data_IF_405410130624
#
_entry.id   IF_405410130624
#
_cell.length_a   1.000
_cell.length_b   1.000
_cell.length_c   1.000
_cell.angle_alpha   90.00
_cell.angle_beta   90.00
_cell.angle_gamma   90.00
#
_symmetry.space_group_name_H-M   'P 1'
#
loop_
_entity.id
_entity.type
_entity.pdbx_description
1 polymer ?
#
# COMPACT_ATOMS: atom_id res chain seq x y z
N UNK A 1 -3.89 -13.69 -6.16
CA UNK A 1 -3.07 -12.52 -6.33
C UNK A 1 -3.82 -11.61 -5.37
N UNK A 2 -3.35 -11.69 -3.61
CA UNK A 2 -3.74 -10.90 -2.62
C UNK A 2 -3.51 -9.24 -2.54
N UNK A 3 -4.95 -9.18 -2.95
CA UNK A 3 -4.67 -7.76 -3.49
C UNK A 3 -5.68 -6.71 -2.01
N UNK A 4 -5.13 -5.96 -1.69
CA UNK A 4 -5.61 -5.58 0.02
C UNK A 4 -6.13 -4.22 -1.06
N UNK A 5 -7.43 -3.76 0.35
CA UNK A 5 -8.04 -2.89 0.25
C UNK A 5 -8.21 -1.67 1.13
N UNK A 6 -8.13 -0.15 0.84
CA UNK A 6 -8.29 0.54 1.62
C UNK A 6 -9.18 0.92 2.72
N UNK A 7 -10.54 0.88 1.94
CA UNK A 7 -12.10 1.11 2.17
C UNK A 7 -12.99 -0.02 2.35
N UNK A 8 -13.66 -0.72 3.44
CA UNK A 8 -14.43 -1.45 3.40
C UNK A 8 -15.59 -1.21 2.71
N UNK A 9 -16.48 -2.14 2.83
CA UNK A 9 -18.20 -1.89 2.24
C UNK A 9 -18.80 -0.51 3.11
N UNK A 10 -18.29 -0.99 4.27
CA UNK A 10 -19.06 -0.03 5.31
C UNK A 10 -18.79 1.38 4.79
N UNK A 11 -17.82 1.75 4.59
CA UNK A 11 -16.91 3.18 4.82
C UNK A 11 -17.21 3.51 3.25
N UNK A 12 -17.49 2.71 2.01
CA UNK A 12 -17.60 2.97 1.08
C UNK A 12 -19.41 3.69 0.99
N UNK A 13 -19.86 2.64 1.49
CA UNK A 13 -21.90 3.09 1.91
C UNK A 13 -21.89 4.23 2.51
N UNK A 14 -21.14 4.82 3.63
CA UNK A 14 -21.41 5.81 3.90
C UNK A 14 -20.75 6.98 3.27
N UNK A 15 -20.10 6.74 2.20
CA UNK A 15 -19.31 7.83 1.00
C UNK A 15 -21.16 8.51 0.44
N UNK A 16 -21.18 9.48 0.48
CA UNK A 16 -22.60 10.15 -0.45
C UNK A 16 -22.34 9.79 -2.32
N UNK A 17 -21.84 8.79 -2.40
CA UNK A 17 -21.65 8.77 -3.77
C UNK A 17 -22.70 8.71 -4.90
N UNK A 18 -23.82 8.83 -3.91
CA UNK A 18 -25.24 8.44 -4.94
C UNK A 18 -25.29 7.09 -6.05
N UNK A 19 -24.26 6.08 -5.74
CA UNK A 19 -24.72 4.75 -6.28
C UNK A 19 -25.09 3.80 -5.63
N UNK A 20 -26.21 3.18 -6.82
CA UNK A 20 -27.18 1.92 -6.28
C UNK A 20 -26.05 0.74 -5.84
N UNK A 21 -25.92 0.40 -4.37
CA UNK A 21 -24.97 -0.97 -3.79
C UNK A 21 -25.67 -1.86 -3.52
N UNK A 22 -27.31 -2.19 -3.71
CA UNK A 22 -28.24 -3.22 -3.34
C UNK A 22 -27.91 -4.51 -4.54
N UNK A 23 -27.54 -4.01 -5.79
CA UNK A 23 -27.21 -4.73 -7.19
C UNK A 23 -25.79 -5.44 -6.94
N UNK A 24 -24.83 -4.56 -6.72
CA UNK A 24 -23.38 -4.55 -6.40
C UNK A 24 -23.29 -5.63 -4.93
N UNK A 25 -23.52 -5.87 -4.01
CA UNK A 25 -23.85 -6.22 -2.76
C UNK A 25 -24.41 -7.33 -2.89
N UNK A 26 -24.34 -8.68 -2.35
CA UNK A 26 -24.90 -10.11 -1.65
C UNK A 26 -24.02 -10.00 -0.30
N UNK A 27 -24.37 -10.54 0.29
CA UNK A 27 -24.11 -11.14 2.08
C UNK A 27 -22.96 -10.63 2.32
N UNK A 28 -23.84 -9.67 3.04
CA UNK A 28 -22.98 -8.52 3.94
C UNK A 28 -22.65 -9.25 5.36
N UNK A 29 -21.66 -9.14 5.78
CA UNK A 29 -21.41 -9.17 7.23
C UNK A 29 -20.11 -8.74 7.74
N UNK A 30 -19.53 -9.24 9.34
CA UNK A 30 -18.33 -9.21 9.93
C UNK A 30 -18.45 -10.21 10.29
N UNK A 31 -17.15 -10.63 10.34
CA UNK A 31 -16.51 -11.89 11.05
C UNK A 31 -16.94 -11.82 12.68
N UNK A 32 -17.43 -12.35 13.25
CA UNK A 32 -17.84 -13.04 14.53
C UNK A 32 -16.71 -12.94 15.35
N UNK A 33 -15.99 -14.15 14.98
CA UNK A 33 -14.83 -14.85 15.77
C UNK A 33 -13.15 -14.36 14.85
N UNK A 34 -12.21 -14.01 15.59
CA UNK A 34 -10.94 -14.15 14.57
C UNK A 34 -10.23 -15.06 13.93
N UNK A 35 -9.86 -15.30 13.02
CA UNK A 35 -9.97 -16.89 12.23
C UNK A 35 -8.33 -16.64 11.45
N UNK A 36 -7.84 -17.97 12.03
CA UNK A 36 -6.69 -18.32 11.29
C UNK A 36 -6.24 -18.57 10.07
N UNK A 37 -4.94 -18.22 9.93
CA UNK A 37 -4.37 -18.84 8.06
C UNK A 37 -4.67 -20.46 7.69
N UNK A 38 -5.07 -20.40 7.08
CA UNK A 38 -5.44 -21.78 6.63
C UNK A 38 -6.73 -22.25 6.89
N UNK A 39 -7.73 -21.77 7.69
CA UNK A 39 -9.20 -21.50 8.06
C UNK A 39 -9.87 -22.14 6.52
N UNK A 40 -10.94 -23.27 7.03
CA UNK A 40 -11.71 -24.08 6.38
C UNK A 40 -13.26 -23.71 6.12
N UNK A 41 -13.77 -22.56 7.44
CA UNK A 41 -14.83 -22.56 7.71
C UNK A 41 -14.57 -20.49 8.88
N UNK A 42 -15.49 -19.97 8.22
CA UNK A 42 -15.72 -18.50 8.96
C UNK A 42 -16.74 -18.45 10.01
N UNK A 43 -16.67 -17.68 11.05
CA UNK A 43 -17.72 -17.41 11.67
C UNK A 43 -18.44 -16.44 11.21
N UNK A 44 -19.53 -15.72 11.14
CA UNK A 44 -20.06 -14.03 10.73
C UNK A 44 -21.13 -13.78 11.89
N UNK A 45 -21.09 -12.73 11.83
CA UNK A 45 -21.87 -11.95 12.51
C UNK A 45 -23.51 -12.42 12.20
N UNK A 46 -23.72 -12.25 10.79
CA UNK A 46 -25.00 -12.64 10.09
C UNK A 46 -24.84 -13.31 9.27
N UNK A 47 -25.17 -14.85 8.78
CA UNK A 47 -25.22 -15.88 7.90
C UNK A 47 -26.34 -16.14 6.62
N UNK A 48 -27.30 -14.79 6.87
CA UNK A 48 -28.85 -15.01 6.09
C UNK A 48 -28.73 -14.83 5.03
N UNK A 49 -27.53 -13.75 4.61
CA UNK A 49 -27.57 -12.90 3.11
C UNK A 49 -26.75 -13.77 1.73
N UNK A 50 -25.95 -14.95 3.33
CA UNK A 50 -24.71 -15.43 1.98
C UNK A 50 -25.49 -16.56 0.94
N UNK A 51 -24.46 -17.04 0.09
CA UNK A 51 -24.68 -17.96 -0.68
C UNK A 51 -23.50 -18.65 -1.14
N UNK A 52 -23.85 -19.99 -1.65
CA UNK A 52 -22.17 -20.59 -2.12
C UNK A 52 -21.31 -19.60 -3.39
N UNK A 53 -20.62 -19.14 -3.55
CA UNK A 53 -19.63 -18.55 -4.83
C UNK A 53 -18.86 -18.04 -3.85
N UNK A 54 -18.29 -17.09 -4.64
CA UNK A 54 -16.96 -16.07 -4.26
C UNK A 54 -17.45 -14.77 -3.26
N UNK A 55 -16.58 -15.10 -2.04
CA UNK A 55 -16.95 -14.14 -1.43
C UNK A 55 -15.49 -13.34 -0.66
N UNK A 56 -15.41 -12.36 -0.51
CA UNK A 56 -14.01 -11.14 0.15
C UNK A 56 -14.16 -11.08 1.11
N UNK A 57 -12.94 -11.31 1.92
CA UNK A 57 -12.87 -11.10 3.43
C UNK A 57 -11.73 -9.36 2.92
N UNK A 58 -12.30 -8.12 3.80
CA UNK A 58 -11.72 -7.11 3.58
C UNK A 58 -11.10 -6.97 4.79
N UNK A 59 -10.12 -6.78 4.95
CA UNK A 59 -8.71 -7.21 5.83
C UNK A 59 -7.77 -6.34 6.17
N UNK A 60 -7.37 -4.81 5.13
CA UNK A 60 -6.42 -4.10 4.74
C UNK A 60 -5.80 -4.78 4.01
N UNK A 61 -4.18 -4.90 4.49
CA UNK A 61 -3.07 -5.76 3.91
C UNK A 61 -3.86 -7.48 3.94
N UNK A 62 -4.41 -8.18 4.82
CA UNK A 62 -4.85 -9.51 4.40
C UNK A 62 -5.95 -9.77 3.73
N UNK A 63 -6.69 -8.59 2.72
CA UNK A 63 -8.07 -8.88 2.33
C UNK A 63 -7.38 -9.93 1.25
N UNK A 64 -8.48 -10.84 1.22
CA UNK A 64 -8.45 -12.12 0.09
C UNK A 64 -9.65 -12.59 -0.28
N UNK A 65 -9.92 -13.20 -1.40
CA UNK A 65 -11.16 -14.01 -1.86
C UNK A 65 -11.22 -15.01 -1.93
N UNK A 66 -12.24 -16.06 -0.93
CA UNK A 66 -12.28 -17.39 -0.82
C UNK A 66 -13.90 -17.89 -0.90
N UNK A 67 -13.52 -19.38 -1.41
CA UNK A 67 -14.75 -19.61 -2.03
C UNK A 67 -16.02 -20.14 -1.17
N UNK A 68 -17.28 -20.25 -0.88
CA UNK A 68 -17.94 -20.55 0.18
C UNK A 68 -18.47 -21.69 -0.55
N UNK A 69 -18.84 -22.72 0.19
CA UNK A 69 -19.06 -24.09 -0.18
C UNK A 69 -20.62 -24.10 0.53
N UNK A 70 -21.22 -24.09 1.59
CA UNK A 70 -22.06 -24.29 2.69
C UNK A 70 -22.30 -23.51 3.32
N UNK A 71 -23.39 -23.01 3.59
CA UNK A 71 -23.63 -22.22 4.96
C UNK A 71 -24.55 -22.57 5.66
N UNK A 72 -24.43 -22.81 6.98
CA UNK A 72 -25.30 -23.03 7.97
C UNK A 72 -25.20 -22.10 9.48
N UNK A 73 -26.63 -21.35 9.27
CA UNK A 73 -26.95 -20.62 10.39
C UNK A 73 -25.74 -19.31 9.85
N UNK A 74 -25.01 -19.24 10.92
CA UNK A 74 -23.86 -18.22 10.91
C UNK A 74 -22.07 -18.58 10.48
N UNK A 75 -22.02 -19.76 10.23
CA UNK A 75 -21.08 -20.46 9.83
C UNK A 75 -21.05 -20.78 8.07
N UNK A 76 -20.15 -20.19 7.55
CA UNK A 76 -19.74 -20.42 6.28
C UNK A 76 -18.89 -21.15 5.89
N UNK A 77 -18.89 -22.38 5.64
CA UNK A 77 -17.88 -23.36 5.15
C UNK A 77 -17.35 -23.25 3.61
N UNK A 78 -15.58 -23.21 3.92
CA UNK A 78 -14.83 -22.08 2.33
C UNK A 78 -14.85 -23.92 1.84
N UNK A 79 -14.69 -23.98 0.35
CA UNK A 79 -14.23 -25.03 -0.53
C UNK A 79 -12.73 -25.42 0.11
N UNK A 80 -12.30 -26.91 -0.35
CA UNK A 80 -11.44 -27.35 0.35
C UNK A 80 -10.18 -26.54 0.17
N UNK A 81 -10.28 -26.17 -1.68
CA UNK A 81 -8.79 -25.85 -2.40
C UNK A 81 -9.08 -24.27 -2.27
N UNK A 82 -9.85 -23.50 -1.24
CA UNK A 82 -9.79 -22.07 -0.96
C UNK A 82 -9.59 -21.55 0.65
N UNK A 83 -8.78 -22.49 1.18
CA UNK A 83 -8.68 -21.96 2.49
C UNK A 83 -8.16 -21.03 2.92
N UNK A 84 -8.81 -19.83 4.17
CA UNK A 84 -7.80 -18.43 4.05
C UNK A 84 -6.38 -18.65 3.75
N UNK A 85 -5.47 -17.66 3.13
CA UNK A 85 -4.14 -17.39 2.92
C UNK A 85 -3.75 -16.61 4.39
N UNK A 86 -4.73 -15.75 4.69
CA UNK A 86 -4.00 -14.86 6.15
C UNK A 86 -4.82 -15.41 7.23
N UNK A 87 -4.05 -14.57 8.16
CA UNK A 87 -5.21 -14.85 9.43
C UNK A 87 -6.13 -13.31 9.03
N UNK A 88 -7.21 -13.14 10.26
CA UNK A 88 -7.97 -12.34 9.79
C UNK A 88 -8.55 -11.96 11.38
N UNK A 89 -8.54 -10.76 11.63
CA UNK A 89 -9.00 -10.25 13.06
C UNK A 89 -11.02 -10.42 13.06
N UNK A 90 -11.40 -10.32 14.54
CA UNK A 90 -12.89 -10.10 14.72
C UNK A 90 -12.74 -8.59 14.02
N UNK A 91 -14.84 -8.78 13.16
CA UNK A 91 -14.94 -7.21 12.98
C UNK A 91 -14.66 -6.91 11.30
N UNK A 92 -13.74 -7.78 10.50
CA UNK A 92 -13.40 -7.60 9.34
C UNK A 92 -14.74 -7.57 8.46
N UNK A 93 -14.80 -6.83 7.55
CA UNK A 93 -15.53 -7.18 6.65
C UNK A 93 -15.61 -8.14 5.61
N UNK A 94 -16.87 -8.89 5.74
CA UNK A 94 -16.98 -9.88 4.98
C UNK A 94 -18.15 -9.48 3.67
N UNK A 95 -17.76 -10.11 2.12
CA UNK A 95 -19.33 -9.30 1.28
C UNK A 95 -18.98 -10.83 -0.06
N UNK A 96 -20.47 -10.82 -0.45
CA UNK A 96 -20.54 -11.53 -1.82
C UNK A 96 -20.68 -11.18 -2.52
N UNK A 97 -20.61 -11.45 -3.81
CA UNK A 97 -20.91 -10.63 -5.27
C UNK A 97 -22.69 -10.62 -4.96
N UNK A 98 -22.79 -9.26 -5.68
CA UNK A 98 -24.77 -9.21 -5.68
C UNK A 98 -24.93 -9.31 -7.36
N UNK A 99 -26.43 -9.54 -7.50
CA UNK A 99 -26.79 -9.74 -9.32
C UNK A 99 -25.73 -8.97 -10.00
N UNK A 100 -25.61 -7.77 -10.09
CA UNK A 100 -24.70 -7.23 -10.76
C UNK A 100 -23.31 -7.00 -10.65
N UNK A 101 -22.80 -8.19 -10.01
CA UNK A 101 -21.33 -8.25 -9.47
C UNK A 101 -21.02 -7.81 -8.15
N UNK A 102 -19.61 -8.03 -7.69
CA UNK A 102 -19.23 -7.38 -6.25
C UNK A 102 -18.47 -5.86 -6.09
N UNK A 103 -19.03 -5.13 -5.36
CA UNK A 103 -19.00 -3.63 -4.56
C UNK A 103 -17.41 -4.21 -3.99
N UNK A 104 -17.11 -5.42 -3.63
CA UNK A 104 -15.63 -5.71 -2.34
C UNK A 104 -14.77 -6.00 -3.76
N UNK A 105 -15.36 -6.30 -5.02
CA UNK A 105 -14.00 -6.57 -6.12
C UNK A 105 -13.59 -5.89 -6.50
N UNK A 106 -14.60 -4.09 -6.91
CA UNK A 106 -14.34 -3.09 -7.19
C UNK A 106 -13.45 -2.03 -6.73
N UNK A 107 -14.15 -2.32 -4.81
CA UNK A 107 -13.22 -1.81 -3.81
C UNK A 107 -11.44 -2.21 -3.78
N UNK A 108 -10.92 -3.35 -3.98
CA UNK A 108 -10.26 -4.13 -4.14
C UNK A 108 -9.47 -3.68 -5.42
N UNK A 109 -10.33 -3.38 -6.96
CA UNK A 109 -9.24 -2.91 -8.05
C UNK A 109 -9.15 -1.42 -7.74
N UNK A 110 -9.67 -0.41 -7.32
CA UNK A 110 -10.00 0.28 -6.88
C UNK A 110 -8.36 0.80 -6.21
N UNK A 111 -8.54 -0.06 -5.04
CA UNK A 111 -7.19 -0.02 -4.40
C UNK A 111 -5.89 -0.04 -4.81
N UNK A 112 -5.84 -1.30 -5.45
CA UNK A 112 -4.79 -1.56 -6.49
C UNK A 112 -4.50 -0.46 -7.57
N UNK A 113 -5.68 0.10 -7.89
CA UNK A 113 -5.02 1.57 -8.62
C UNK A 113 -4.08 2.45 -7.72
N UNK A 114 -5.10 3.09 -6.55
CA UNK A 114 -4.27 3.81 -5.46
C UNK A 114 -2.67 3.29 -5.55
N UNK A 115 -2.64 2.25 -5.27
CA UNK A 115 -1.01 1.92 -4.99
C UNK A 115 -0.12 2.25 -6.39
N UNK A 116 -0.96 1.94 -7.23
CA UNK A 116 0.18 1.95 -8.60
C UNK A 116 0.09 3.62 -9.07
N UNK A 117 -0.79 4.39 -8.97
CA UNK A 117 -0.51 5.80 -8.47
C UNK A 117 -0.09 6.41 -7.17
N UNK A 118 0.27 5.52 -6.40
CA UNK A 118 1.76 6.68 -5.47
C UNK A 118 2.21 5.97 -5.71
N UNK A 119 2.83 4.54 -6.14
CA UNK A 119 4.04 3.88 -6.70
C UNK A 119 4.95 3.93 -5.50
N UNK A 120 4.30 3.68 -4.54
CA UNK A 120 5.20 3.24 -3.32
C UNK A 120 5.51 1.78 -3.23
N UNK A 121 6.69 1.26 -3.59
CA UNK A 121 6.66 -0.50 -4.10
C UNK A 121 7.59 -0.63 -5.45
N UNK A 122 8.30 -1.54 -5.38
CA UNK A 122 9.23 -2.22 -6.90
C UNK A 122 8.00 -2.06 -7.66
N UNK A 123 8.09 -1.67 -9.53
CA UNK A 123 7.74 -2.26 -9.93
C UNK A 123 7.54 -3.21 -10.17
N UNK A 124 6.13 -4.48 -10.90
CA UNK A 124 6.18 -5.68 -11.07
C UNK A 124 7.22 -6.43 -10.33
N UNK A 125 6.63 -6.23 -8.48
CA UNK A 125 7.05 -7.13 -7.79
C UNK A 125 5.38 -7.22 -7.23
N UNK A 126 4.79 -8.39 -7.53
CA UNK A 126 3.45 -8.15 -6.75
C UNK A 126 3.95 -9.27 -5.12
N UNK A 127 5.16 -8.98 -4.85
CA UNK A 127 5.18 -9.57 -3.55
C UNK A 127 5.34 -7.99 -2.70
N UNK A 128 5.53 -7.02 -3.25
CA UNK A 128 5.75 -5.65 -2.52
C UNK A 128 4.57 -4.72 -2.33
N UNK A 129 3.37 -4.96 -1.95
CA UNK A 129 2.57 -4.14 -1.81
C UNK A 129 2.49 -2.63 -1.37
N UNK A 130 2.65 -1.85 -2.13
CA UNK A 130 2.80 -0.69 -2.18
C UNK A 130 3.05 0.52 -1.17
N UNK A 131 2.30 0.22 -0.31
CA UNK A 131 1.29 1.38 0.95
C UNK A 131 1.34 0.96 2.31
N UNK A 132 1.10 -0.34 2.71
CA UNK A 132 1.11 -0.82 4.22
C UNK A 132 2.47 -0.72 4.69
N UNK A 133 2.36 -0.52 5.79
CA UNK A 133 3.13 -0.64 6.80
C UNK A 133 3.46 -2.25 7.56
N UNK A 134 5.00 -2.36 6.27
CA UNK A 134 5.48 -3.77 6.21
C UNK A 134 6.85 -3.44 6.73
N UNK A 135 7.53 -4.25 7.15
CA UNK A 135 8.97 -4.50 7.32
C UNK A 135 9.50 -4.95 6.36
N UNK A 136 10.39 -3.77 5.95
CA UNK A 136 11.18 -3.74 4.24
C UNK A 136 13.09 -3.77 4.29
N UNK A 137 13.30 -4.67 3.28
CA UNK A 137 15.04 -3.91 3.45
C UNK A 137 15.64 -3.39 2.46
N UNK A 138 16.43 -2.58 1.90
CA UNK A 138 16.39 -1.68 0.34
C UNK A 138 17.69 -1.83 0.80
N UNK A 139 18.36 -1.76 -0.30
CA UNK A 139 19.72 -1.61 -0.65
C UNK A 139 20.39 -0.38 -2.20
N UNK A 140 20.42 0.88 -0.77
CA UNK A 140 20.89 1.81 -2.22
C UNK A 140 22.25 2.14 -2.32
N UNK A 141 22.49 2.71 -3.83
CA UNK A 141 24.11 3.32 -4.06
C UNK A 141 24.17 4.36 -3.36
N UNK A 142 25.74 5.06 -2.84
CA UNK A 142 25.88 5.74 -2.29
C UNK A 142 27.25 6.48 -2.69
N UNK A 143 27.21 7.76 -3.66
CA UNK A 143 26.09 8.66 -3.63
C UNK A 143 24.65 8.06 -4.74
N UNK A 144 23.54 7.91 -4.30
CA UNK A 144 22.77 7.95 -5.38
C UNK A 144 21.32 9.02 -5.24
N UNK A 145 20.15 8.84 -5.60
CA UNK A 145 18.86 9.25 -5.86
C UNK A 145 18.68 9.04 -4.56
N UNK A 146 18.20 8.08 -3.44
CA UNK A 146 17.87 7.54 -2.34
C UNK A 146 18.86 6.99 -1.11
N UNK A 147 19.98 8.06 -1.87
CA UNK A 147 21.36 7.92 -0.57
C UNK A 147 22.35 8.74 -0.77
N UNK A 148 22.52 10.03 -0.33
CA UNK A 148 23.58 10.46 -0.63
C UNK A 148 23.86 11.15 1.10
N UNK A 149 25.32 11.53 0.93
CA UNK A 149 26.00 12.65 2.44
C UNK A 149 25.92 14.07 1.85
N UNK A 150 25.48 15.09 2.44
CA UNK A 150 25.35 16.53 2.79
C UNK A 150 27.10 16.83 2.83
N UNK A 151 27.38 17.91 2.74
CA UNK A 151 28.46 18.79 2.91
C UNK A 151 28.62 18.70 4.28
N UNK A 152 28.22 18.50 5.20
CA UNK A 152 28.26 18.30 6.34
C UNK A 152 28.54 17.16 7.18
N UNK A 153 28.69 15.68 6.28
CA UNK A 153 28.57 14.32 6.50
C UNK A 153 27.65 13.66 6.95
N UNK A 154 26.74 14.56 6.97
CA UNK A 154 24.90 13.74 6.97
C UNK A 154 24.76 13.07 6.07
N UNK A 155 24.32 11.50 6.65
CA UNK A 155 23.59 10.94 5.94
C UNK A 155 22.04 10.71 5.94
N UNK A 156 21.75 11.18 4.41
CA UNK A 156 20.11 11.42 4.04
C UNK A 156 19.72 9.90 3.40
N UNK A 157 18.82 9.62 3.48
CA UNK A 157 18.27 8.09 2.91
C UNK A 157 16.67 8.73 2.83
N UNK A 158 16.09 8.30 1.39
CA UNK A 158 14.92 8.34 0.82
C UNK A 158 14.29 7.17 0.46
N UNK A 159 13.96 6.56 1.54
CA UNK A 159 13.10 5.04 1.28
C UNK A 159 12.26 5.12 0.08
N UNK A 160 12.02 4.05 -0.55
CA UNK A 160 11.08 3.58 -1.52
C UNK A 160 9.40 3.80 -0.55
N UNK A 161 9.03 3.55 0.45
CA UNK A 161 8.07 3.62 1.37
C UNK A 161 7.97 4.75 2.45
N UNK A 162 6.79 5.16 2.57
CA UNK A 162 6.40 6.52 3.56
C UNK A 162 5.24 6.34 3.93
N UNK A 163 4.76 6.82 4.57
CA UNK A 163 5.55 7.32 6.18
C UNK A 163 7.01 6.29 6.34
N UNK A 164 8.02 6.60 7.11
CA UNK A 164 9.14 5.12 7.94
C UNK A 164 8.15 5.64 9.43
N UNK A 165 7.90 4.43 9.46
CA UNK A 165 7.50 4.56 11.00
C UNK A 165 8.82 3.87 11.84
N UNK A 166 9.50 3.50 11.71
CA UNK A 166 11.04 3.09 12.58
C UNK A 166 12.13 2.41 11.71
N UNK A 167 13.24 2.54 11.75
CA UNK A 167 13.96 2.12 11.49
C UNK A 167 15.12 1.11 12.23
N UNK A 168 14.88 -0.23 11.83
CA UNK A 168 15.65 -1.36 12.77
C UNK A 168 16.94 -1.81 12.97
N UNK A 169 17.73 -1.45 11.45
CA UNK A 169 18.61 -1.55 11.32
C UNK A 169 19.24 -0.27 10.02
N UNK A 170 20.35 -0.17 10.12
CA UNK A 170 21.03 0.98 9.29
C UNK A 170 22.82 0.20 8.79
N UNK A 171 23.33 0.04 7.88
CA UNK A 171 24.55 -0.09 7.45
C UNK A 171 25.11 0.72 6.11
N UNK A 172 26.05 0.64 6.26
CA UNK A 172 27.11 1.04 4.91
C UNK A 172 28.08 -0.56 4.90
N UNK A 173 27.85 -0.50 3.46
CA UNK A 173 28.75 -1.81 2.83
C UNK A 173 29.49 -1.16 1.61
N UNK A 174 30.56 -1.46 2.25
CA UNK A 174 32.09 -1.02 1.29
C UNK A 174 32.26 -2.14 -0.04
N UNK A 175 31.54 -2.90 -0.43
CA UNK A 175 31.92 -4.33 -0.47
C UNK A 175 33.19 -5.00 0.27
N UNK A 176 33.27 -6.23 -0.64
CA UNK A 176 34.43 -7.02 -0.19
C UNK A 176 34.30 -7.75 1.15
N UNK A 177 33.26 -7.64 1.63
CA UNK A 177 33.05 -8.39 2.99
C UNK A 177 33.09 -7.02 4.34
N UNK A 178 33.19 -6.19 3.95
CA UNK A 178 33.45 -4.67 5.25
C UNK A 178 32.12 -3.90 5.09
N UNK A 179 31.41 -4.41 6.06
CA UNK A 179 29.64 -3.33 6.77
C UNK A 179 30.06 -3.06 7.40
N UNK A 180 29.69 -1.56 7.85
CA UNK A 180 29.87 -0.48 9.19
C UNK A 180 28.00 -0.48 9.20
N UNK A 181 27.62 -1.05 10.53
CA UNK A 181 26.80 -0.76 11.40
C UNK A 181 26.74 0.38 12.13
N UNK A 182 25.19 1.26 11.44
CA UNK A 182 25.28 2.24 12.04
C UNK A 182 24.05 2.51 13.45
N UNK A 183 24.24 3.35 14.38
CA UNK A 183 23.25 3.40 15.60
C UNK A 183 22.23 4.30 14.41
N UNK A 184 20.95 3.31 14.37
CA UNK A 184 19.49 3.83 14.46
C UNK A 184 18.82 4.52 15.10
N UNK A 185 19.21 4.35 16.50
CA UNK A 185 18.84 5.28 17.64
C UNK A 185 18.68 6.71 17.43
N UNK A 186 19.74 7.13 16.71
CA UNK A 186 20.55 8.51 16.38
C UNK A 186 19.64 9.42 15.22
N UNK A 187 18.67 8.36 14.48
CA UNK A 187 17.74 8.68 13.25
C UNK A 187 16.93 10.21 13.60
N UNK A 188 17.02 10.76 12.79
CA UNK A 188 16.12 11.96 13.19
C UNK A 188 14.88 11.69 11.54
N UNK A 189 14.30 11.95 11.75
CA UNK A 189 12.83 11.44 10.89
C UNK A 189 12.58 13.49 10.76
N UNK A 190 12.93 13.41 9.09
CA UNK A 190 12.13 14.69 8.63
C UNK A 190 10.35 14.61 8.74
N UNK A 191 9.53 15.82 8.79
CA UNK A 191 8.58 16.03 9.66
C UNK A 191 7.75 15.39 8.46
N UNK A 192 7.94 14.85 7.18
CA UNK A 192 7.17 14.20 6.20
C UNK A 192 7.33 12.84 6.34
N UNK A 193 8.45 12.23 7.06
CA UNK A 193 8.43 11.21 7.18
C UNK A 193 9.00 10.15 6.05
N UNK A 194 9.18 10.92 4.82
CA UNK A 194 9.67 10.48 3.67
C UNK A 194 11.19 10.18 3.39
N UNK A 195 11.71 10.80 4.30
CA UNK A 195 13.47 10.60 4.44
C UNK A 195 13.66 10.72 6.07
N UNK A 196 14.69 10.13 6.20
CA UNK A 196 15.33 10.72 7.43
C UNK A 196 17.06 10.88 7.15
N UNK A 197 17.87 11.50 8.25
CA UNK A 197 19.24 11.67 8.69
C UNK A 197 19.75 11.50 9.31
N UNK A 198 20.80 10.94 9.00
CA UNK A 198 21.94 10.88 10.31
C UNK A 198 22.96 11.69 10.48
N UNK A 199 22.76 12.49 11.81
CA UNK A 199 23.20 13.79 11.96
C UNK A 199 25.11 13.18 11.89
N UNK A 200 26.19 14.03 11.84
CA UNK A 200 27.56 13.62 11.98
C UNK A 200 27.90 14.03 13.28
N UNK A 201 28.74 13.50 14.17
CA UNK A 201 29.68 11.93 13.62
C UNK A 201 28.76 11.14 13.39
N UNK A 202 29.05 10.47 12.31
CA UNK A 202 27.39 9.20 12.31
C UNK A 202 28.34 8.17 13.53
N UNK A 203 27.05 7.44 14.35
CA UNK A 203 27.41 6.38 14.85
C UNK A 203 27.41 5.54 14.71
N UNK A 204 28.73 4.61 15.38
CA UNK A 204 28.74 3.45 14.34
C UNK A 204 28.24 2.50 15.91
N UNK A 205 27.86 1.79 15.64
CA UNK A 205 27.80 0.19 16.64
C UNK A 205 28.76 -0.65 16.40
N UNK A 206 29.82 -0.44 17.20
CA UNK A 206 30.91 -1.16 16.75
C UNK A 206 30.67 -2.36 17.34
N UNK A 207 30.84 -3.82 16.95
CA UNK A 207 31.60 -4.85 16.95
C UNK A 207 32.49 -5.86 16.56
N UNK A 208 33.52 -5.95 17.41
CA UNK A 208 34.14 -6.87 16.73
C UNK A 208 35.07 -7.11 15.60
N UNK A 209 35.85 -6.16 15.28
CA UNK A 209 36.90 -5.80 14.49
C UNK A 209 38.21 -4.84 14.64
N UNK A 210 39.15 -4.48 15.13
CA UNK A 210 39.61 -3.26 15.09
C UNK A 210 39.46 -2.06 14.67
N UNK A 211 39.01 -1.21 14.41
CA UNK A 211 38.70 0.01 13.51
C UNK A 211 39.95 0.48 12.86
N UNK A 212 40.39 0.28 11.73
CA UNK A 212 41.61 0.31 10.62
C UNK A 212 40.52 0.29 9.39
N UNK A 213 39.93 1.38 9.21
CA UNK A 213 40.02 1.87 7.83
C UNK A 213 41.06 1.41 7.09
N UNK A 214 41.61 0.69 6.07
CA UNK A 214 43.16 0.53 5.44
C UNK A 214 43.87 1.87 5.53
N UNK A 215 44.50 1.99 6.34
CA UNK A 215 45.69 3.17 7.02
C UNK A 215 45.02 3.93 7.97
N UNK A 216 44.59 3.35 9.09
CA UNK A 216 44.26 3.95 10.39
C UNK A 216 43.62 4.88 10.93
N UNK A 217 42.96 5.23 12.35
CA UNK A 217 42.27 6.16 12.63
C UNK A 217 41.06 5.90 12.04
N UNK A 218 40.01 6.41 12.91
CA UNK A 218 38.52 7.18 12.67
C UNK A 218 38.48 8.40 12.22
N UNK A 219 39.16 8.98 10.50
CA UNK A 219 39.71 10.00 10.32
C UNK A 219 38.27 10.50 10.28
N UNK A 220 37.96 12.28 10.27
CA UNK A 220 36.97 12.91 9.92
C UNK A 220 36.50 12.12 8.32
N UNK A 221 35.34 12.19 8.31
CA UNK A 221 34.35 11.98 6.91
C UNK A 221 34.91 12.40 5.50
N UNK A 222 35.55 13.67 5.71
CA UNK A 222 36.07 14.66 4.58
C UNK A 222 37.59 13.74 4.01
N UNK A 223 38.56 12.53 4.75
CA UNK A 223 39.64 11.91 4.47
C UNK A 223 38.85 10.64 3.30
N UNK A 224 37.82 10.20 3.79
CA UNK A 224 37.68 8.79 3.32
C UNK A 224 36.37 9.56 2.26
N UNK A 225 37.71 9.50 0.89
CA UNK A 225 37.15 9.41 -0.65
C UNK A 225 36.26 8.74 -0.97
N UNK A 226 34.94 9.03 -0.60
CA UNK A 226 33.81 8.66 -1.21
C UNK A 226 33.93 9.22 -2.28
N UNK A 227 35.09 9.52 -3.17
CA UNK A 227 35.27 9.87 -4.84
C UNK A 227 34.78 8.84 -5.35
N UNK A 228 34.01 9.21 -6.13
CA UNK A 228 32.79 8.60 -7.22
C UNK A 228 33.51 7.48 -7.44
N UNK A 229 34.85 6.37 -7.05
CA UNK A 229 35.19 5.58 -7.53
C UNK A 229 34.81 3.71 -6.94
N UNK A 230 34.39 3.89 -5.75
CA UNK A 230 34.10 2.43 -5.03
C UNK A 230 32.49 2.45 -5.08
N UNK A 231 32.15 1.27 -4.93
CA UNK A 231 30.76 1.06 -4.71
C UNK A 231 29.77 0.87 -3.36
N UNK A 232 29.92 2.47 -2.89
CA UNK A 232 29.35 1.94 -1.04
C UNK A 232 27.77 2.28 -1.30
N UNK A 233 26.96 0.98 -0.52
CA UNK A 233 25.55 0.58 -0.48
C UNK A 233 25.01 1.14 0.91
N UNK A 234 23.81 1.42 1.15
CA UNK A 234 23.08 1.75 1.99
C UNK A 234 22.54 0.96 1.87
N UNK A 235 22.66 -0.24 3.54
CA UNK A 235 21.71 -1.61 3.62
C UNK A 235 20.62 -1.01 4.84
N UNK A 236 19.49 -0.59 4.79
CA UNK A 236 18.47 -0.43 5.27
C UNK A 236 17.23 -1.68 5.47
N UNK A 237 16.94 -1.62 6.83
CA UNK A 237 15.67 -2.54 7.45
C UNK A 237 14.89 -1.70 8.04
N UNK A 238 13.37 -1.23 7.41
CA UNK A 238 12.59 -0.79 8.36
C UNK A 238 11.26 -0.63 8.34
N UNK A 239 10.87 -0.10 9.21
CA UNK A 239 9.24 -0.07 8.66
C UNK A 239 8.58 0.72 8.12
N UNK A 240 7.54 0.42 6.88
CA UNK A 240 7.56 1.66 6.29
C UNK A 240 6.18 1.03 6.06
N UNK A 241 5.45 2.88 5.46
CA UNK A 241 4.39 2.89 4.74
C UNK A 241 2.88 2.87 6.11
N UNK A 242 1.83 2.77 5.34
CA UNK A 242 0.49 2.82 6.15
C UNK A 242 0.06 1.79 7.33
N UNK A 243 -0.15 2.13 8.49
CA UNK A 243 -0.79 1.29 9.77
C UNK A 243 -1.97 0.72 9.01
N UNK A 244 -2.71 -0.26 8.84
CA UNK A 244 -3.47 -1.17 8.88
C UNK A 244 -4.42 -0.65 9.93
N UNK A 245 -5.89 -0.28 9.71
CA UNK A 245 -6.32 0.49 10.72
C UNK A 245 -6.32 2.02 11.33
N UNK A 246 -5.30 2.37 11.24
CA UNK A 246 -5.06 4.05 10.88
C UNK A 246 -4.88 4.90 9.09
N UNK A 247 -5.47 4.18 8.58
CA UNK A 247 -5.24 4.72 7.03
C UNK A 247 -5.89 6.28 6.96
N UNK A 248 -5.44 7.14 6.64
CA UNK A 248 -6.00 8.57 6.70
C UNK A 248 -7.12 8.21 5.45
N UNK A 249 -7.68 9.49 5.82
CA UNK A 249 -9.11 9.44 5.50
C UNK A 249 -8.58 9.97 3.65
N UNK A 250 -7.69 10.16 3.31
CA UNK A 250 -7.38 10.98 1.19
C UNK A 250 -7.32 9.59 1.32
N UNK A 251 -6.87 8.45 1.62
CA UNK A 251 -6.76 7.22 1.17
C UNK A 251 -8.15 6.51 0.93
N UNK A 252 -8.77 6.29 1.89
CA UNK A 252 -10.22 5.85 1.86
C UNK A 252 -11.23 6.83 1.05
N UNK A 253 -10.61 7.83 1.06
CA UNK A 253 -11.61 9.12 -0.07
C UNK A 253 -11.82 8.44 -1.35
N UNK A 254 -10.14 8.84 -1.91
CA UNK A 254 -9.52 7.86 -3.35
C UNK A 254 -10.19 6.59 -3.42
N UNK A 255 -10.23 5.82 -2.97
CA UNK A 255 -10.97 4.49 -3.28
C UNK A 255 -12.09 4.81 -3.09
N UNK A 256 -12.85 5.05 -2.49
CA UNK A 256 -14.47 5.53 -2.91
C UNK A 256 -14.75 6.81 -4.27
N UNK A 257 -13.55 7.35 -4.59
CA UNK A 257 -13.94 8.10 -5.99
C UNK A 257 -13.47 6.96 -7.01
N UNK A 258 -12.17 6.46 -7.10
CA UNK A 258 -12.06 5.63 -7.78
C UNK A 258 -13.12 4.22 -8.49
N UNK A 259 -13.12 3.76 -6.93
CA UNK A 259 -14.63 2.81 -7.43
C UNK A 259 -16.01 3.79 -7.53
N UNK A 260 -16.26 4.91 -7.03
CA UNK A 260 -17.38 5.26 -8.05
C UNK A 260 -17.30 5.04 -9.57
N UNK A 261 -15.95 5.65 -9.80
CA UNK A 261 -15.59 5.76 -11.39
C UNK A 261 -15.65 4.55 -12.50
N UNK A 262 -14.47 3.38 -11.79
CA UNK A 262 -15.31 2.38 -12.11
C UNK A 262 -16.40 1.58 -12.36
N UNK A 263 -17.19 1.80 -11.34
CA UNK A 263 -19.05 1.61 -11.46
C UNK A 263 -19.45 2.63 -12.32
N UNK A 264 -19.42 3.69 -12.53
CA UNK A 264 -19.44 4.64 -13.37
C UNK A 264 -19.52 3.86 -15.10
N UNK A 265 -18.42 3.28 -15.03
CA UNK A 265 -17.88 2.24 -16.19
C UNK A 265 -19.12 1.12 -16.79
N UNK A 266 -19.43 1.00 -15.42
CA UNK A 266 -20.36 -0.56 -15.65
C UNK A 266 -21.61 -0.46 -16.20
N UNK A 267 -22.19 1.04 -15.47
CA UNK A 267 -23.54 1.91 -16.20
C UNK A 267 -23.42 2.29 -17.95
N UNK A 268 -22.01 2.45 -18.03
CA UNK A 268 -21.35 3.24 -19.45
C UNK A 268 -20.45 2.79 -19.85
N UNK A 269 -20.28 1.35 -20.78
CA UNK A 269 -19.06 1.19 -21.04
C UNK A 269 -18.29 1.56 -22.08
N UNK A 270 -16.58 2.26 -21.43
CA UNK A 270 -16.15 3.07 -21.87
C UNK A 270 -16.35 4.17 -22.49
N UNK A 271 -16.03 5.14 -21.80
CA UNK A 271 -15.63 6.52 -22.26
C UNK A 271 -16.60 7.57 -23.27
N UNK A 272 -18.04 7.84 -23.54
CA UNK A 272 -18.89 8.18 -24.07
C UNK A 272 -18.46 9.15 -23.56
N UNK A 273 -17.63 10.66 -24.10
CA UNK A 273 -18.58 11.60 -24.59
C UNK A 273 -19.35 12.22 -25.24
N UNK A 274 -20.15 11.31 -25.55
CA UNK A 274 -21.45 11.57 -25.87
C UNK A 274 -22.43 10.31 -25.90
N UNK A 275 -23.91 10.92 -25.57
CA UNK A 275 -24.89 10.06 -25.38
C UNK A 275 -25.85 9.49 -26.07
N UNK A 276 -25.97 8.83 -27.35
CA UNK A 276 -27.28 8.79 -28.07
C UNK A 276 -28.57 8.57 -27.44
N UNK A 277 -29.50 9.49 -27.50
CA UNK A 277 -30.80 9.27 -27.15
C UNK A 277 -31.53 9.03 -28.75
N UNK A 278 -31.31 7.79 -29.22
CA UNK A 278 -32.40 7.78 -30.76
C UNK A 278 -31.80 8.74 -32.06
N UNK A 279 -32.55 9.90 -31.85
CA UNK A 279 -32.09 10.93 -32.68
C UNK A 279 -30.71 12.37 -32.50
N UNK A 280 -30.61 12.30 -31.02
CA UNK A 280 -29.72 13.10 -30.86
C UNK A 280 -28.33 12.69 -29.66
N UNK A 281 -28.01 13.30 -29.56
CA UNK A 281 -26.58 13.04 -28.93
C UNK A 281 -25.71 14.39 -27.84
N UNK A 282 -26.03 13.45 -27.01
CA UNK A 282 -25.83 14.49 -25.42
C UNK A 282 -24.61 14.31 -25.34
N UNK A 283 -23.53 15.42 -24.97
CA UNK A 283 -22.21 15.69 -24.66
C UNK A 283 -22.13 16.74 -23.36
N UNK A 284 -21.83 15.94 -22.72
CA UNK A 284 -21.47 17.13 -20.91
C UNK A 284 -19.66 17.15 -21.18
N UNK A 285 -19.44 18.45 -21.36
CA UNK A 285 -18.04 18.75 -20.64
C UNK A 285 -17.87 20.33 -19.84
N UNK A 286 -17.12 19.81 -18.67
CA UNK A 286 -16.88 21.09 -17.90
C UNK A 286 -16.47 21.88 -18.34
N UNK A 287 -16.50 23.44 -18.62
CA UNK A 287 -15.67 24.26 -19.60
C UNK A 287 -14.31 24.47 -19.49
N UNK A 288 -13.60 24.19 -19.61
CA UNK A 288 -11.53 24.40 -20.04
C UNK A 288 -11.24 22.92 -19.54
N UNK A 289 -11.39 21.49 -19.27
CA UNK A 289 -11.03 21.13 -18.81
C UNK A 289 -10.44 19.93 -20.33
N UNK A 290 -9.33 19.82 -20.46
CA UNK A 290 -8.49 19.58 -21.48
C UNK A 290 -7.94 17.27 -21.30
N UNK A 291 -7.97 17.29 -20.14
CA UNK A 291 -7.67 15.46 -19.56
C UNK A 291 -8.87 15.19 -20.41
N UNK A 292 -8.66 13.63 -20.90
CA UNK A 292 -9.80 12.81 -21.08
C UNK A 292 -10.33 12.12 -19.77
N UNK A 293 -10.23 12.39 -18.01
CA UNK A 293 -9.93 12.04 -17.37
C UNK A 293 -11.09 12.15 -16.62
N UNK A 294 -11.98 11.43 -15.78
CA UNK A 294 -12.94 11.92 -14.89
C UNK A 294 -12.83 12.67 -13.89
N UNK A 295 -13.80 13.21 -13.23
CA UNK A 295 -13.44 14.72 -12.24
C UNK A 295 -13.43 13.85 -10.89
N UNK A 296 -14.05 12.97 -10.76
CA UNK A 296 -13.24 11.68 -9.47
C UNK A 296 -12.00 11.16 -9.54
N UNK A 297 -11.47 11.08 -11.04
CA UNK A 297 -10.54 10.12 -10.60
C UNK A 297 -9.21 11.61 -10.48
N UNK A 298 -9.68 12.92 -11.11
CA UNK A 298 -8.53 14.08 -10.86
C UNK A 298 -8.34 14.32 -9.28
N UNK A 299 -9.79 14.12 -8.78
CA UNK A 299 -9.90 14.73 -7.24
C UNK A 299 -9.55 13.47 -6.33
N UNK A 300 -9.15 12.22 -6.67
CA UNK A 300 -8.32 11.34 -6.28
C UNK A 300 -6.72 11.44 -6.47
N UNK A 301 -6.41 11.79 -7.25
CA UNK A 301 -5.29 12.27 -7.61
C UNK A 301 -4.59 13.58 -6.94
N UNK A 302 -5.51 14.42 -7.00
CA UNK A 302 -5.00 15.93 -5.78
C UNK A 302 -4.76 15.23 -4.56
N UNK A 303 -5.39 14.41 -4.02
CA UNK A 303 -5.57 14.05 -2.61
C UNK A 303 -4.41 13.17 -2.10
N UNK A 304 -4.25 12.14 -3.58
CA UNK A 304 -3.00 11.37 -3.56
C UNK A 304 -1.60 12.02 -3.97
N UNK A 305 -1.31 12.79 -4.60
CA UNK A 305 -0.19 13.96 -4.82
C UNK A 305 0.75 13.62 -3.82
N UNK A 306 0.41 13.69 -2.54
CA UNK A 306 0.68 14.13 -1.31
C UNK A 306 1.57 12.43 -0.47
N UNK A 307 1.17 11.70 -1.41
CA UNK A 307 1.64 10.43 -0.99
C UNK A 307 2.13 9.50 -2.26
N UNK A 308 2.55 10.18 -3.29
CA UNK A 308 3.08 9.79 -4.57
C UNK A 308 4.94 10.33 -4.56
N UNK A 309 5.39 8.80 -4.70
CA UNK A 309 6.78 8.69 -5.07
C UNK A 309 7.53 9.48 -6.10
N UNK A 310 7.96 10.20 -5.94
CA UNK A 310 8.48 11.44 -7.16
C UNK A 310 9.55 10.66 -7.73
N UNK A 311 10.86 9.96 -6.55
CA UNK A 311 12.08 9.61 -7.00
C UNK A 311 11.74 8.14 -8.08
N UNK A 312 11.27 8.43 -8.87
CA UNK A 312 11.64 7.24 -10.06
C UNK A 312 12.38 7.39 -11.19
#
# INVERSE_FOLDING_TARGET
>A
MVTNCYADVATFIRGAMGIETASLLGGNSTLATAVAAGATSLTVADGTSFAAGACWILDGAASEMVMISTIAGATLTLSAGTPTVAAHGVGASIATSGTQGALAEVLVRASAWVEGYCGQGRPGNASDPGLFALSRTEHHRLPGTRAALGVGGELAVWPLHFPVQSVASLALDWGQGQTWTLDATKIIFTSSARSFDLPPPLPVLTTTGVLVAPGGLPRAWSDIALSRAGPVWVNLTYQGGLVAGAMPWDFTQAVCWVAAHLLGYRENPTGAAQRQLGKKTLVSRLRGDMGDESTLLADAKGVLEAYRNRHW
#
